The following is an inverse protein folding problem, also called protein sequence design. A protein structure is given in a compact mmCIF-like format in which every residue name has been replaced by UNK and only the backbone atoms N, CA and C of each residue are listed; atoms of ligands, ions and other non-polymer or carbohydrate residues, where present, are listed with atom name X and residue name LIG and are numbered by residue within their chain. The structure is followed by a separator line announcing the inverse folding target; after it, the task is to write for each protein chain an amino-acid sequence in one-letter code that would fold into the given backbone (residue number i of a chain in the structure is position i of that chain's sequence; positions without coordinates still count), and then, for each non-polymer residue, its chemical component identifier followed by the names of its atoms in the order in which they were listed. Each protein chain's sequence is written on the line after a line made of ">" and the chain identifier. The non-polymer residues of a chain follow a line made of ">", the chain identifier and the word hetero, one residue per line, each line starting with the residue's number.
data_IF_181522853094
#
_entry.id   IF_181522853094
#
_cell.length_a   1.000
_cell.length_b   1.000
_cell.length_c   1.000
_cell.angle_alpha   90.00
_cell.angle_beta   90.00
_cell.angle_gamma   90.00
#
_symmetry.space_group_name_H-M   'P 1'
#
loop_
_entity.id
_entity.type
_entity.pdbx_description
1 polymer ?
#
# COMPACT_ATOMS: atom_id res chain seq x y z
N UNK A 1 -54.76 -10.19 -27.18
CA UNK A 1 -53.21 -9.78 -26.91
C UNK A 1 -52.56 -11.12 -26.85
N UNK A 2 -51.78 -11.60 -27.41
CA UNK A 2 -50.57 -13.03 -27.52
C UNK A 2 -49.54 -12.52 -26.07
N UNK A 3 -49.55 -13.09 -24.90
CA UNK A 3 -48.28 -13.13 -24.16
C UNK A 3 -47.07 -13.36 -24.84
N UNK A 4 -46.15 -12.79 -24.98
CA UNK A 4 -44.73 -13.00 -24.76
C UNK A 4 -44.45 -13.59 -24.26
N UNK A 5 -43.95 -14.84 -24.62
CA UNK A 5 -42.69 -15.73 -23.96
C UNK A 5 -41.83 -14.82 -23.04
N UNK A 6 -41.56 -14.69 -22.05
CA UNK A 6 -40.53 -14.28 -21.71
C UNK A 6 -39.29 -14.87 -21.58
N UNK A 7 -37.93 -15.15 -22.08
CA UNK A 7 -37.00 -15.62 -22.02
C UNK A 7 -36.33 -15.23 -20.85
N UNK A 8 -36.24 -15.46 -19.60
CA UNK A 8 -35.52 -15.02 -18.10
C UNK A 8 -34.09 -15.47 -18.29
N UNK A 9 -33.56 -14.97 -18.67
CA UNK A 9 -31.97 -15.32 -18.90
C UNK A 9 -30.75 -15.18 -17.93
N UNK A 10 -30.03 -15.57 -17.52
CA UNK A 10 -28.90 -15.42 -16.61
C UNK A 10 -27.38 -15.32 -17.69
N UNK A 11 -26.94 -14.29 -17.83
CA UNK A 11 -25.31 -14.43 -18.20
C UNK A 11 -24.72 -14.33 -17.79
N UNK A 12 -23.24 -15.03 -17.78
CA UNK A 12 -22.16 -15.51 -17.16
C UNK A 12 -20.94 -15.09 -17.92
N UNK A 13 -20.21 -13.81 -17.45
CA UNK A 13 -18.46 -14.07 -18.20
C UNK A 13 -17.62 -13.79 -16.64
N UNK A 14 -16.31 -13.76 -16.93
CA UNK A 14 -15.24 -13.40 -16.27
C UNK A 14 -14.22 -12.97 -16.81
N UNK A 15 -13.29 -12.18 -16.06
CA UNK A 15 -12.42 -11.93 -16.53
C UNK A 15 -11.21 -12.50 -15.28
N UNK A 16 -9.90 -13.35 -15.64
CA UNK A 16 -9.08 -13.84 -14.63
C UNK A 16 -7.50 -13.37 -14.96
N UNK A 17 -6.65 -12.70 -14.39
CA UNK A 17 -5.70 -12.81 -13.71
C UNK A 17 -5.09 -13.69 -12.70
N UNK A 18 -4.89 -14.68 -12.55
CA UNK A 18 -4.33 -15.63 -11.39
C UNK A 18 -3.35 -15.07 -10.72
N UNK A 19 -3.64 -14.76 -9.10
CA UNK A 19 -5.16 -15.34 -8.29
C UNK A 19 -6.20 -14.79 -8.37
N UNK A 20 -6.34 -13.70 -8.79
CA UNK A 20 -7.32 -12.28 -8.95
C UNK A 20 -8.86 -12.65 -10.22
N UNK A 21 -10.09 -12.33 -9.93
CA UNK A 21 -11.39 -12.87 -10.87
C UNK A 21 -12.15 -12.14 -10.82
N UNK A 22 -12.56 -11.76 -11.71
CA UNK A 22 -14.01 -10.68 -11.74
C UNK A 22 -14.85 -11.59 -12.21
N UNK A 23 -15.95 -11.56 -11.88
CA UNK A 23 -17.16 -12.24 -13.13
C UNK A 23 -18.66 -11.19 -12.99
N UNK A 24 -19.07 -11.20 -13.82
CA UNK A 24 -20.24 -10.05 -13.98
C UNK A 24 -21.51 -11.25 -14.15
N UNK A 25 -22.56 -10.95 -13.53
CA UNK A 25 -23.59 -11.58 -14.07
C UNK A 25 -24.71 -10.23 -14.30
N UNK A 26 -25.40 -11.12 -15.75
CA UNK A 26 -26.09 -9.72 -15.94
C UNK A 26 -27.51 -11.14 -15.79
N UNK A 27 -28.57 -10.55 -15.34
CA UNK A 27 -30.09 -10.97 -15.09
C UNK A 27 -31.09 -10.37 -16.30
N UNK A 28 -31.07 -11.26 -17.17
CA UNK A 28 -32.04 -10.62 -18.51
C UNK A 28 -33.68 -11.45 -18.30
N UNK A 29 -34.53 -9.95 -18.45
CA UNK A 29 -36.00 -10.84 -18.60
C UNK A 29 -36.57 -10.09 -19.47
N UNK A 30 -37.65 -10.42 -19.81
CA UNK A 30 -38.26 -9.89 -21.30
C UNK A 30 -37.22 -9.67 -22.54
N UNK A 31 -36.04 -9.57 -22.42
CA UNK A 31 -34.93 -9.32 -23.19
C UNK A 31 -34.35 -7.67 -22.69
N UNK A 32 -34.87 -7.32 -21.29
CA UNK A 32 -33.86 -6.02 -20.93
C UNK A 32 -33.70 -7.09 -19.59
N UNK A 33 -32.12 -5.51 -19.66
CA UNK A 33 -30.99 -6.53 -18.67
C UNK A 33 -32.22 -5.45 -16.93
N UNK A 34 -32.43 -6.54 -16.30
CA UNK A 34 -33.35 -5.57 -14.92
C UNK A 34 -32.43 -5.64 -13.61
N UNK A 35 -31.06 -6.52 -13.20
CA UNK A 35 -30.01 -6.65 -12.51
C UNK A 35 -28.62 -7.05 -13.05
N UNK A 36 -27.39 -6.08 -12.66
CA UNK A 36 -26.22 -6.37 -12.77
C UNK A 36 -25.47 -6.81 -11.85
N UNK A 37 -24.60 -8.18 -11.14
CA UNK A 37 -23.92 -8.51 -9.89
C UNK A 37 -22.41 -8.86 -10.37
N UNK A 38 -22.00 -8.20 -9.74
CA UNK A 38 -20.17 -8.51 -9.88
C UNK A 38 -19.85 -9.36 -8.77
N UNK A 39 -18.75 -9.99 -8.76
CA UNK A 39 -18.36 -10.43 -7.89
C UNK A 39 -16.39 -11.05 -8.18
N UNK A 40 -15.95 -11.49 -6.78
CA UNK A 40 -14.83 -10.87 -6.74
C UNK A 40 -13.68 -12.21 -6.36
N UNK A 41 -12.98 -12.37 -6.88
CA UNK A 41 -11.78 -13.14 -6.07
C UNK A 41 -10.32 -13.12 -5.87
N UNK A 42 -9.52 -13.42 -5.27
CA UNK A 42 -8.44 -12.72 -4.57
C UNK A 42 -7.21 -14.28 -4.63
N UNK A 43 -7.91 -15.34 -4.31
CA UNK A 43 -7.23 -16.46 -3.87
C UNK A 43 -7.24 -17.61 -5.30
N UNK A 44 -7.44 -17.32 -6.03
CA UNK A 44 -7.15 -18.31 -7.21
C UNK A 44 -5.97 -18.46 -8.02
N UNK A 45 -5.13 -19.12 -7.21
CA UNK A 45 -3.83 -19.68 -7.66
C UNK A 45 -3.92 -19.83 -9.35
N UNK A 46 -4.33 -21.32 -9.11
CA UNK A 46 -4.74 -21.88 -10.38
C UNK A 46 -6.32 -22.09 -10.79
N UNK A 47 -6.30 -21.39 -12.38
CA UNK A 47 -7.41 -21.01 -12.72
C UNK A 47 -7.63 -21.63 -13.97
N UNK A 48 -8.96 -22.62 -13.60
CA UNK A 48 -9.34 -23.23 -15.33
C UNK A 48 -11.05 -23.14 -15.36
N UNK A 49 -11.15 -22.37 -15.93
CA UNK A 49 -12.25 -21.74 -16.60
C UNK A 49 -14.14 -22.15 -16.71
N UNK A 50 -13.59 -23.41 -16.56
CA UNK A 50 -14.44 -25.05 -17.21
C UNK A 50 -14.58 -24.86 -15.67
N UNK A 51 -13.67 -25.28 -15.22
CA UNK A 51 -14.19 -26.23 -13.30
C UNK A 51 -14.89 -25.15 -12.61
N UNK A 52 -14.51 -23.93 -12.45
CA UNK A 52 -14.79 -22.62 -12.03
C UNK A 52 -16.33 -22.18 -12.38
N UNK A 53 -16.85 -22.72 -13.62
CA UNK A 53 -18.10 -22.09 -14.06
C UNK A 53 -18.82 -23.76 -13.24
N UNK A 54 -18.46 -24.63 -13.62
CA UNK A 54 -19.12 -25.81 -12.92
C UNK A 54 -19.34 -25.38 -11.66
N UNK A 55 -18.37 -25.36 -10.69
CA UNK A 55 -18.38 -24.57 -9.04
C UNK A 55 -19.11 -23.80 -8.84
N UNK A 56 -19.00 -22.53 -9.58
CA UNK A 56 -19.52 -21.26 -8.90
C UNK A 56 -21.54 -21.57 -9.91
N UNK A 57 -22.11 -21.82 -10.68
CA UNK A 57 -23.37 -22.59 -10.81
C UNK A 57 -23.65 -23.14 -9.64
N UNK A 58 -23.24 -24.42 -9.37
CA UNK A 58 -23.82 -25.10 -8.52
C UNK A 58 -24.19 -24.27 -6.79
N UNK A 59 -22.45 -23.58 -6.58
CA UNK A 59 -22.49 -22.93 -5.16
C UNK A 59 -24.36 -21.81 -5.82
N UNK A 60 -24.33 -21.01 -6.82
CA UNK A 60 -25.39 -20.20 -7.05
C UNK A 60 -27.02 -20.62 -7.19
N UNK A 61 -26.86 -22.00 -7.83
CA UNK A 61 -28.47 -22.46 -8.25
C UNK A 61 -29.25 -23.54 -7.01
N UNK A 62 -28.24 -24.37 -6.64
CA UNK A 62 -28.60 -25.26 -5.83
C UNK A 62 -29.33 -24.94 -4.41
N UNK A 63 -28.80 -23.67 -4.05
CA UNK A 63 -30.19 -23.26 -2.89
C UNK A 63 -30.87 -22.32 -3.17
N UNK A 64 -31.01 -21.99 -4.44
CA UNK A 64 -32.06 -21.01 -5.08
C UNK A 64 -32.92 -21.03 -4.96
N UNK A 65 -34.51 -20.58 -4.92
CA UNK A 65 -35.81 -20.68 -5.24
C UNK A 65 -36.16 -20.19 -6.28
N UNK A 66 -35.33 -19.47 -7.46
CA UNK A 66 -35.32 -18.90 -8.49
C UNK A 66 -34.24 -19.35 -9.48
N UNK A 67 -34.76 -20.23 -10.59
CA UNK A 67 -33.88 -20.27 -11.53
C UNK A 67 -34.23 -20.38 -13.03
N UNK A 68 -33.67 -19.59 -13.71
CA UNK A 68 -33.71 -18.93 -14.89
C UNK A 68 -34.38 -19.98 -16.10
N UNK A 69 -34.51 -19.67 -17.30
CA UNK A 69 -34.96 -20.48 -18.15
C UNK A 69 -33.55 -21.20 -19.17
N UNK A 70 -32.89 -19.96 -19.13
CA UNK A 70 -31.25 -20.03 -19.68
C UNK A 70 -30.48 -19.34 -19.07
N UNK A 71 -29.28 -20.34 -19.17
CA UNK A 71 -27.90 -19.62 -18.30
C UNK A 71 -27.10 -19.67 -19.79
N UNK A 72 -26.23 -18.60 -19.23
CA UNK A 72 -25.07 -18.64 -20.62
C UNK A 72 -23.63 -18.04 -19.70
N UNK A 73 -22.97 -19.24 -20.65
CA UNK A 73 -21.76 -19.40 -19.99
C UNK A 73 -20.22 -18.99 -21.28
N UNK A 74 -19.28 -18.63 -21.13
CA UNK A 74 -18.36 -18.60 -22.12
C UNK A 74 -17.80 -19.38 -22.63
N UNK A 75 -17.87 -20.54 -21.28
CA UNK A 75 -16.72 -21.73 -21.51
C UNK A 75 -17.81 -23.17 -21.09
N UNK A 76 -18.01 -24.18 -22.04
CA UNK A 76 -18.30 -25.66 -21.95
C UNK A 76 -17.24 -26.06 -20.70
N UNK A 77 -18.36 -27.17 -19.75
CA UNK A 77 -17.40 -27.51 -18.77
C UNK A 77 -18.49 -29.56 -18.73
N UNK A 78 -17.30 -30.26 -18.18
CA UNK A 78 -17.79 -31.64 -18.12
C UNK A 78 -19.12 -32.52 -17.84
N UNK A 79 -19.42 -31.76 -16.96
CA UNK A 79 -20.39 -31.85 -15.91
C UNK A 79 -21.89 -30.82 -16.49
N UNK A 80 -22.23 -30.36 -17.55
CA UNK A 80 -23.33 -29.17 -17.76
C UNK A 80 -24.06 -30.16 -18.30
N UNK A 81 -24.53 -31.25 -18.58
CA UNK A 81 -25.96 -32.12 -18.87
C UNK A 81 -26.41 -32.45 -17.46
N UNK A 82 -25.65 -32.64 -16.53
CA UNK A 82 -26.15 -33.07 -15.47
C UNK A 82 -26.49 -32.14 -14.28
N UNK A 83 -25.64 -31.03 -14.39
CA UNK A 83 -26.73 -29.66 -14.15
C UNK A 83 -27.56 -29.23 -14.70
N UNK A 84 -27.95 -29.07 -16.18
CA UNK A 84 -29.19 -29.28 -16.42
C UNK A 84 -30.45 -29.35 -16.50
N UNK A 85 -30.42 -30.88 -16.08
CA UNK A 85 -31.22 -32.09 -15.65
C UNK A 85 -31.65 -31.49 -14.40
N UNK A 86 -30.50 -31.27 -13.33
CA UNK A 86 -30.75 -30.79 -12.09
C UNK A 86 -31.63 -30.13 -11.80
N UNK A 87 -30.80 -28.83 -12.30
CA UNK A 87 -31.83 -27.38 -12.14
C UNK A 87 -33.16 -27.55 -13.07
N UNK A 88 -33.68 -27.63 -13.97
CA UNK A 88 -34.75 -28.40 -14.92
C UNK A 88 -35.83 -29.42 -14.02
N UNK A 89 -35.00 -30.30 -12.71
CA UNK A 89 -36.35 -30.57 -12.13
C UNK A 89 -36.15 -29.87 -10.72
N UNK A 90 -35.27 -29.20 -10.52
CA UNK A 90 -35.64 -28.05 -9.37
C UNK A 90 -36.47 -27.58 -9.77
N UNK A 91 -36.70 -26.66 -10.97
CA UNK A 91 -37.80 -25.53 -11.50
C UNK A 91 -38.99 -26.19 -11.90
N UNK A 92 -39.38 -27.63 -12.17
CA UNK A 92 -39.77 -28.05 -13.04
C UNK A 92 -40.18 -27.75 -13.97
N UNK A 93 -39.60 -27.67 -14.58
CA UNK A 93 -39.79 -26.61 -16.26
C UNK A 93 -37.73 -26.85 -16.37
N UNK A 94 -38.07 -26.78 -18.09
CA UNK A 94 -36.55 -27.02 -18.64
C UNK A 94 -35.86 -26.00 -17.93
N UNK A 95 -34.76 -25.88 -17.89
CA UNK A 95 -33.04 -25.01 -18.40
C UNK A 95 -32.41 -25.31 -19.08
N UNK A 96 -31.92 -24.23 -19.49
CA UNK A 96 -30.85 -24.48 -20.66
C UNK A 96 -29.15 -24.12 -20.51
N UNK A 97 -29.11 -24.88 -20.17
CA UNK A 97 -26.93 -24.16 -19.96
C UNK A 97 -26.39 -24.35 -21.32
N UNK A 98 -26.28 -22.71 -21.91
CA UNK A 98 -25.40 -22.27 -23.13
C UNK A 98 -23.93 -21.93 -23.43
N UNK A 99 -23.84 -21.89 -24.20
CA UNK A 99 -21.99 -21.20 -24.67
C UNK A 99 -22.35 -20.70 -25.90
N UNK A 100 -23.20 -19.60 -26.13
CA UNK A 100 -23.12 -18.81 -27.25
C UNK A 100 -21.84 -18.51 -28.11
N UNK A 101 -22.26 -18.58 -29.33
CA UNK A 101 -21.19 -18.99 -30.50
C UNK A 101 -21.27 -17.37 -31.24
N UNK A 102 -22.52 -17.71 -31.78
CA UNK A 102 -22.81 -16.22 -32.82
C UNK A 102 -24.81 -15.67 -32.30
N UNK A 103 -24.14 -14.64 -33.41
CA UNK A 103 -25.83 -13.84 -33.05
C UNK A 103 -25.53 -12.67 -31.36
N UNK A 104 -27.09 -12.60 -31.57
CA UNK A 104 -27.17 -11.41 -30.93
C UNK A 104 -27.11 -12.12 -28.98
N UNK A 105 -27.17 -13.36 -28.54
CA UNK A 105 -26.48 -13.91 -27.19
C UNK A 105 -25.31 -14.01 -27.48
N UNK A 106 -24.49 -14.00 -28.41
CA UNK A 106 -23.27 -13.84 -27.76
C UNK A 106 -22.54 -12.46 -28.28
N UNK A 107 -22.74 -11.32 -28.74
CA UNK A 107 -22.75 -9.85 -28.21
C UNK A 107 -23.11 -9.82 -27.16
N UNK A 108 -23.96 -10.14 -26.50
CA UNK A 108 -24.68 -10.30 -24.70
C UNK A 108 -23.24 -10.43 -23.65
N UNK A 109 -23.21 -12.05 -24.62
CA UNK A 109 -22.12 -12.37 -23.91
C UNK A 109 -20.59 -11.73 -23.85
N UNK A 110 -20.32 -10.91 -24.85
CA UNK A 110 -19.00 -10.27 -25.09
C UNK A 110 -19.29 -8.88 -24.10
N UNK A 111 -20.47 -8.49 -23.97
CA UNK A 111 -21.09 -7.35 -23.48
C UNK A 111 -20.95 -7.30 -21.86
N UNK A 112 -20.92 -8.31 -21.69
CA UNK A 112 -20.55 -9.24 -19.85
C UNK A 112 -19.10 -9.17 -19.60
N UNK A 113 -18.46 -9.59 -20.97
CA UNK A 113 -17.17 -9.93 -20.68
C UNK A 113 -16.25 -8.95 -20.62
N UNK A 114 -16.56 -7.86 -21.46
CA UNK A 114 -15.92 -6.59 -21.78
C UNK A 114 -16.22 -6.10 -20.04
N UNK A 115 -17.57 -5.85 -19.44
CA UNK A 115 -18.00 -5.78 -18.21
C UNK A 115 -16.66 -6.46 -17.15
N UNK A 116 -16.58 -7.66 -17.55
CA UNK A 116 -16.00 -8.46 -16.67
C UNK A 116 -14.87 -7.96 -16.74
N UNK A 117 -13.69 -7.74 -17.36
CA UNK A 117 -12.50 -7.02 -17.68
C UNK A 117 -12.24 -5.26 -17.04
N UNK A 118 -13.68 -4.54 -17.46
CA UNK A 118 -13.44 -2.90 -16.85
C UNK A 118 -13.49 -3.12 -14.99
N UNK A 119 -14.79 -4.19 -14.43
CA UNK A 119 -14.75 -4.05 -13.24
C UNK A 119 -13.65 -4.74 -12.41
N UNK A 120 -12.88 -5.60 -13.07
CA UNK A 120 -11.33 -6.52 -12.75
C UNK A 120 -10.30 -5.28 -12.90
N UNK A 121 -10.35 -4.00 -13.85
CA UNK A 121 -9.24 -3.50 -14.42
C UNK A 121 -8.97 -2.23 -13.21
N UNK A 122 -10.61 -2.39 -13.14
CA UNK A 122 -11.25 -0.77 -12.19
C UNK A 122 -10.56 -1.38 -9.92
N UNK A 123 -10.91 -2.85 -10.01
CA UNK A 123 -10.96 -3.13 -8.71
C UNK A 123 -9.39 -3.45 -8.20
N UNK A 124 -8.81 -4.28 -8.93
CA UNK A 124 -7.59 -5.04 -9.18
C UNK A 124 -6.13 -4.39 -9.98
N UNK A 125 -6.33 -4.08 -10.88
CA UNK A 125 -5.50 -3.08 -11.48
C UNK A 125 -5.42 -1.82 -10.64
N UNK A 126 -5.05 -1.28 -9.81
CA UNK A 126 -4.51 -0.12 -9.88
C UNK A 126 -3.96 0.16 -11.19
N UNK A 127 -5.09 0.18 -12.03
CA UNK A 127 -4.43 1.74 -13.08
C UNK A 127 -3.50 2.33 -12.83
N UNK A 128 -2.41 1.89 -13.15
CA UNK A 128 -1.26 3.05 -13.09
C UNK A 128 -1.65 4.62 -13.21
N UNK A 129 -2.36 5.09 -12.64
CA UNK A 129 -2.80 6.20 -13.49
C UNK A 129 -1.45 6.49 -13.86
N UNK A 130 -1.29 7.34 -14.77
CA UNK A 130 -0.28 8.94 -15.37
C UNK A 130 0.43 9.48 -14.37
N UNK A 131 1.25 9.57 -13.71
CA UNK A 131 1.55 10.13 -12.71
C UNK A 131 0.95 11.64 -12.90
N UNK A 132 0.83 12.32 -14.15
CA UNK A 132 -0.50 13.78 -14.19
C UNK A 132 -1.35 12.73 -13.17
N UNK A 133 -2.43 11.69 -13.75
CA UNK A 133 -3.53 11.60 -13.32
C UNK A 133 -3.69 11.27 -11.68
N UNK A 134 -2.38 10.55 -10.84
CA UNK A 134 -2.25 10.32 -9.63
C UNK A 134 -2.08 12.03 -8.93
N UNK A 135 -1.43 13.06 -9.73
CA UNK A 135 -1.45 14.15 -9.06
C UNK A 135 -2.51 15.35 -9.40
N UNK A 136 -3.65 15.04 -10.06
CA UNK A 136 -4.42 15.54 -10.40
C UNK A 136 -5.58 15.05 -9.48
N UNK A 137 -5.74 13.67 -9.42
CA UNK A 137 -6.93 12.98 -7.93
C UNK A 137 -6.34 13.56 -6.83
N UNK A 138 -5.20 13.98 -6.57
CA UNK A 138 -4.41 14.42 -5.21
C UNK A 138 -4.92 15.74 -5.05
N UNK A 139 -4.67 16.52 -6.26
CA UNK A 139 -4.68 18.04 -6.19
C UNK A 139 -6.24 17.86 -6.04
N UNK A 140 -7.05 17.41 -6.47
CA UNK A 140 -8.77 17.31 -5.95
C UNK A 140 -8.97 17.33 -4.77
N UNK A 141 -8.48 16.01 -4.41
CA UNK A 141 -8.91 15.42 -3.32
C UNK A 141 -8.59 16.50 -2.22
N UNK A 142 -7.63 16.63 -1.99
CA UNK A 142 -6.68 17.91 -1.07
C UNK A 142 -7.25 19.63 -1.22
N UNK A 143 -8.04 19.59 -2.81
CA UNK A 143 -8.25 21.17 -2.71
C UNK A 143 -6.59 21.85 -2.92
N UNK A 144 -6.07 21.26 -3.58
CA UNK A 144 -4.28 22.18 -4.12
C UNK A 144 -4.60 22.93 -5.07
N UNK A 145 -3.99 24.13 -4.91
CA UNK A 145 -3.64 24.74 -5.86
C UNK A 145 -2.99 24.09 -7.26
N UNK A 146 -1.88 23.47 -6.90
CA UNK A 146 -1.13 22.76 -8.16
C UNK A 146 -1.38 21.29 -7.77
N UNK A 147 -1.20 20.30 -8.89
CA UNK A 147 -1.10 19.01 -8.75
C UNK A 147 0.24 18.24 -8.17
N UNK A 148 0.47 17.69 -7.47
CA UNK A 148 1.80 17.68 -6.49
C UNK A 148 2.60 16.94 -7.29
N UNK A 149 3.98 17.46 -7.94
CA UNK A 149 4.77 16.19 -8.82
C UNK A 149 5.38 15.34 -7.74
N UNK A 150 5.60 15.67 -6.24
CA UNK A 150 6.82 15.18 -5.56
C UNK A 150 6.10 16.14 -4.22
N UNK A 151 5.95 14.75 -3.01
CA UNK A 151 5.86 15.00 -1.70
C UNK A 151 6.49 14.36 -0.99
N UNK A 152 7.11 15.30 0.17
CA UNK A 152 8.27 14.71 0.94
C UNK A 152 7.30 14.02 2.38
N UNK A 153 7.41 13.00 3.03
CA UNK A 153 6.34 12.70 3.99
C UNK A 153 7.51 12.48 5.36
N UNK A 154 6.97 12.94 6.59
CA UNK A 154 7.69 13.13 7.68
C UNK A 154 7.07 12.58 8.92
N UNK A 155 8.11 11.55 9.34
CA UNK A 155 7.22 10.77 10.61
C UNK A 155 7.89 11.31 12.09
N UNK A 156 7.41 11.12 12.78
CA UNK A 156 8.57 11.08 14.35
C UNK A 156 8.58 9.76 15.11
N UNK A 157 9.88 9.35 15.20
CA UNK A 157 9.53 7.86 15.89
C UNK A 157 10.48 8.57 17.29
N UNK A 158 10.34 7.73 18.09
CA UNK A 158 10.59 7.36 19.25
C UNK A 158 11.19 6.56 19.69
N UNK A 159 12.43 5.95 19.98
CA UNK A 159 12.91 4.86 21.05
C UNK A 159 13.02 5.32 22.26
N UNK A 160 12.76 4.59 23.06
CA UNK A 160 12.52 3.99 24.22
C UNK A 160 13.91 3.90 24.82
N UNK A 161 14.79 5.71 25.10
CA UNK A 161 16.24 5.76 25.03
C UNK A 161 16.47 6.53 24.13
N UNK A 162 16.46 7.90 24.95
CA UNK A 162 17.46 8.59 24.42
C UNK A 162 17.25 9.63 23.60
N UNK A 163 17.41 8.65 22.21
CA UNK A 163 17.24 9.99 21.10
C UNK A 163 16.38 9.41 20.08
N UNK A 164 15.64 10.83 19.81
CA UNK A 164 14.89 10.52 18.63
C UNK A 164 15.11 10.78 17.04
N UNK A 165 14.45 10.05 16.71
CA UNK A 165 14.42 10.32 14.88
C UNK A 165 13.50 10.74 13.90
N UNK A 166 13.58 11.65 13.18
CA UNK A 166 12.41 11.97 12.09
C UNK A 166 13.23 11.27 10.76
N UNK A 167 11.73 10.44 10.28
CA UNK A 167 11.84 9.95 8.94
C UNK A 167 11.67 10.84 8.39
N UNK A 168 12.52 11.20 6.55
CA UNK A 168 11.66 11.57 5.91
C UNK A 168 11.58 10.92 4.40
N UNK A 169 10.97 10.49 4.19
CA UNK A 169 10.22 9.76 2.65
C UNK A 169 9.84 10.28 1.47
N UNK A 170 10.23 10.35 0.02
CA UNK A 170 10.11 10.76 -0.71
C UNK A 170 9.17 10.08 -1.99
N UNK A 171 7.92 10.68 -2.38
CA UNK A 171 7.17 10.30 -3.58
C UNK A 171 7.31 10.71 -4.19
N UNK A 172 7.68 10.51 -5.79
CA UNK A 172 7.82 12.03 -6.63
C UNK A 172 7.21 11.11 -8.15
N UNK A 173 6.37 11.72 -9.04
CA UNK A 173 6.12 11.21 -10.43
C UNK A 173 5.46 9.84 -10.38
N UNK A 174 4.88 8.86 -9.11
CA UNK A 174 3.78 8.27 -9.24
C UNK A 174 4.82 6.94 -8.26
N UNK A 175 6.09 7.39 -7.98
CA UNK A 175 6.79 6.36 -7.35
C UNK A 175 7.31 6.86 -5.69
N UNK A 176 7.72 5.71 -5.06
CA UNK A 176 8.95 6.04 -4.14
C UNK A 176 10.08 6.40 -4.43
N UNK A 177 10.79 7.29 -3.95
CA UNK A 177 11.93 8.08 -4.85
C UNK A 177 13.19 7.94 -3.32
N UNK A 178 13.22 6.77 -3.07
CA UNK A 178 14.44 6.09 -2.01
C UNK A 178 15.77 6.74 -1.93
N UNK A 179 16.32 7.03 -3.49
CA UNK A 179 17.71 7.84 -3.21
C UNK A 179 17.47 9.64 -2.23
N UNK A 180 16.45 9.71 -2.67
CA UNK A 180 16.60 11.22 -1.36
C UNK A 180 15.46 10.89 -0.11
N UNK A 181 15.40 9.41 0.57
CA UNK A 181 15.11 9.57 1.75
C UNK A 181 16.15 10.30 2.62
N UNK A 182 16.19 10.87 4.24
CA UNK A 182 16.50 11.01 4.79
C UNK A 182 16.11 10.94 6.39
N UNK A 183 17.13 10.78 7.22
CA UNK A 183 16.96 10.70 8.50
C UNK A 183 17.36 11.64 9.07
N UNK A 184 16.71 12.09 10.00
CA UNK A 184 17.28 13.01 11.24
C UNK A 184 16.86 12.75 12.59
N UNK A 185 18.69 13.03 13.22
CA UNK A 185 18.94 12.93 14.46
C UNK A 185 18.31 13.94 15.03
N UNK A 186 17.42 14.28 15.74
CA UNK A 186 16.74 15.31 16.70
C UNK A 186 17.96 15.37 17.86
N UNK A 187 18.60 16.78 18.01
CA UNK A 187 19.39 17.43 18.46
C UNK A 187 18.90 17.72 20.02
N UNK A 188 18.00 19.19 19.48
CA UNK A 188 17.60 20.51 20.54
C UNK A 188 16.79 19.77 21.12
N UNK A 189 15.72 19.26 21.18
CA UNK A 189 14.61 18.73 21.72
C UNK A 189 14.60 18.02 23.36
N UNK A 190 14.74 18.41 24.26
CA UNK A 190 14.76 17.55 25.61
C UNK A 190 13.28 16.92 25.73
N UNK A 191 13.67 15.71 25.99
CA UNK A 191 12.02 14.84 26.40
C UNK A 191 10.99 14.30 24.85
N UNK A 192 10.34 14.17 25.54
CA UNK A 192 9.16 13.51 24.62
C UNK A 192 7.90 14.53 24.22
N UNK A 193 8.90 15.87 23.33
CA UNK A 193 8.01 16.73 22.91
C UNK A 193 8.14 16.53 21.18
N UNK A 194 7.43 16.12 20.41
CA UNK A 194 7.02 15.50 18.80
C UNK A 194 7.01 17.33 18.37
N UNK A 195 6.37 18.24 18.67
CA UNK A 195 5.45 19.27 18.08
C UNK A 195 7.16 19.87 17.59
N UNK A 196 7.79 20.10 18.92
CA UNK A 196 9.49 20.51 18.94
C UNK A 196 10.33 19.96 17.78
N UNK A 197 10.03 18.49 17.68
CA UNK A 197 10.80 17.55 17.00
C UNK A 197 10.85 17.49 15.67
N UNK A 198 9.38 17.85 15.49
CA UNK A 198 9.02 18.51 13.94
C UNK A 198 9.48 19.77 13.17
N UNK A 199 9.17 20.79 14.57
CA UNK A 199 9.82 22.19 14.28
C UNK A 199 11.29 22.48 13.85
N UNK A 200 12.19 21.33 14.63
CA UNK A 200 13.64 21.36 14.21
C UNK A 200 13.91 20.64 12.65
N UNK A 201 12.97 19.13 12.68
CA UNK A 201 13.49 18.67 11.51
C UNK A 201 12.93 19.27 10.02
N UNK A 202 12.11 19.75 9.84
CA UNK A 202 11.28 20.92 9.03
C UNK A 202 12.24 22.25 8.74
N UNK A 203 12.62 23.06 10.10
CA UNK A 203 13.33 24.40 9.71
C UNK A 203 14.85 23.81 8.76
N UNK A 204 15.42 22.60 9.74
CA UNK A 204 17.17 21.90 9.25
C UNK A 204 16.34 21.91 7.13
N UNK A 205 15.30 21.18 7.18
CA UNK A 205 14.99 20.31 5.48
C UNK A 205 14.94 21.55 5.14
N UNK A 206 14.23 22.29 5.09
CA UNK A 206 13.96 23.66 3.98
C UNK A 206 14.87 24.55 4.45
N UNK A 207 15.53 25.38 5.12
CA UNK A 207 16.42 25.98 5.35
C UNK A 207 17.39 25.66 4.41
N UNK A 208 18.35 24.01 4.32
CA UNK A 208 18.89 23.85 3.98
C UNK A 208 18.72 23.65 2.18
N UNK A 209 17.19 23.24 1.70
CA UNK A 209 17.04 23.28 0.38
C UNK A 209 16.42 25.03 -0.16
N UNK A 210 16.45 25.95 0.52
CA UNK A 210 16.58 27.19 0.08
C UNK A 210 18.06 27.62 0.11
N UNK A 211 19.08 27.23 0.84
CA UNK A 211 20.85 27.52 0.60
C UNK A 211 20.92 26.51 -0.38
N UNK A 212 20.87 25.24 -0.68
CA UNK A 212 21.19 24.88 -2.26
C UNK A 212 20.45 25.44 -3.61
N UNK A 213 18.88 26.16 -3.47
CA UNK A 213 18.49 26.91 -4.40
C UNK A 213 17.53 25.99 -4.82
N UNK A 214 16.93 24.69 -4.67
CA UNK A 214 16.55 23.46 -5.20
C UNK A 214 14.85 23.61 -4.57
N UNK A 215 13.74 23.50 -5.54
CA UNK A 215 12.62 23.40 -5.53
C UNK A 215 12.22 22.88 -4.79
N UNK A 216 10.92 23.74 -3.80
CA UNK A 216 10.27 22.65 -2.67
C UNK A 216 9.09 21.75 -3.40
N UNK A 217 8.70 20.31 -2.59
CA UNK A 217 8.01 20.24 -2.86
C UNK A 217 6.91 20.60 -3.28
N UNK A 218 5.52 20.19 -4.24
CA UNK A 218 4.39 20.22 -4.54
C UNK A 218 3.53 20.00 -3.10
N UNK A 219 4.11 19.39 -1.95
CA UNK A 219 2.95 18.60 -0.84
C UNK A 219 4.13 17.97 -0.17
N UNK A 220 3.84 18.74 1.77
CA UNK A 220 4.78 17.96 2.39
C UNK A 220 3.34 17.51 3.09
N UNK A 221 4.12 16.24 3.53
CA UNK A 221 2.98 15.17 4.27
C UNK A 221 3.45 14.72 5.61
N UNK A 222 2.45 15.37 6.96
CA UNK A 222 3.04 14.79 8.35
C UNK A 222 2.45 13.08 8.77
N UNK A 223 2.82 12.17 9.35
CA UNK A 223 2.39 11.92 9.90
C UNK A 223 1.96 11.75 11.60
N UNK A 224 1.03 12.90 11.19
CA UNK A 224 0.13 12.70 12.74
C UNK A 224 -0.88 13.71 12.65
N UNK A 225 -1.68 13.98 14.26
CA UNK A 225 -2.49 15.00 14.11
C UNK A 225 -2.70 16.25 13.58
N UNK A 226 -3.32 17.14 13.82
CA UNK A 226 -3.15 18.56 13.64
C UNK A 226 -2.30 19.45 14.52
N UNK A 227 -1.63 19.42 15.73
CA UNK A 227 -0.65 19.67 16.55
C UNK A 227 0.16 19.81 15.86
N UNK A 228 0.62 18.59 14.96
CA UNK A 228 2.13 18.26 13.99
C UNK A 228 2.02 19.39 13.32
N UNK A 229 0.92 19.12 12.13
CA UNK A 229 0.68 20.08 11.37
C UNK A 229 0.98 21.16 11.48
N UNK A 230 0.49 22.35 12.54
CA UNK A 230 0.57 23.41 12.86
C UNK A 230 2.09 23.92 13.20
N UNK A 231 3.10 22.48 14.33
CA UNK A 231 4.44 22.61 14.26
C UNK A 231 5.03 22.67 13.15
N UNK A 232 5.10 21.94 11.76
CA UNK A 232 5.59 21.94 10.79
C UNK A 232 5.21 23.44 9.69
N UNK A 233 3.95 24.05 10.26
CA UNK A 233 3.68 25.71 9.59
C UNK A 233 4.32 26.29 10.12
N UNK A 234 4.45 26.15 11.56
CA UNK A 234 5.27 27.62 12.16
C UNK A 234 6.88 27.54 11.93
N UNK A 235 7.31 26.24 11.18
CA UNK A 235 8.19 26.06 10.88
C UNK A 235 9.19 26.30 9.93
N UNK A 236 7.97 26.85 8.79
CA UNK A 236 8.26 27.22 7.75
C UNK A 236 8.03 28.55 7.35
N UNK A 237 7.35 28.90 8.80
CA UNK A 237 7.22 30.58 8.51
C UNK A 237 8.20 31.21 8.92
N UNK A 238 8.76 30.62 10.08
CA UNK A 238 10.08 31.04 10.62
C UNK A 238 11.07 31.29 9.49
N UNK A 239 10.93 30.67 8.57
CA UNK A 239 12.08 30.51 7.39
C UNK A 239 11.35 31.23 6.11
N UNK A 240 10.48 32.05 5.92
CA UNK A 240 9.91 32.60 5.14
C UNK A 240 9.38 31.95 4.22
N UNK A 241 8.79 30.73 4.50
CA UNK A 241 7.90 30.33 3.58
C UNK A 241 6.64 30.12 3.90
N UNK A 242 5.83 30.49 3.20
CA UNK A 242 4.27 30.70 3.91
C UNK A 242 3.37 29.99 3.12
N UNK A 243 3.67 29.30 1.86
CA UNK A 243 2.88 28.99 0.69
C UNK A 243 2.95 27.81 -0.02
N UNK A 244 4.01 26.77 1.05
CA UNK A 244 3.99 25.57 0.86
C UNK A 244 2.80 24.80 1.30
N UNK A 245 2.15 24.26 0.39
CA UNK A 245 1.56 23.30 0.85
C UNK A 245 1.85 22.02 1.75
N UNK A 246 0.91 21.98 2.68
CA UNK A 246 1.12 21.17 3.95
C UNK A 246 -0.38 20.43 4.20
N UNK A 247 -0.06 18.95 4.84
CA UNK A 247 -0.92 18.38 5.18
C UNK A 247 -0.84 17.26 6.00
N UNK A 248 -1.56 16.53 7.06
CA UNK A 248 -1.29 15.92 7.71
C UNK A 248 -2.24 14.66 7.91
N UNK A 249 -2.12 13.52 8.18
CA UNK A 249 -2.87 12.52 8.31
C UNK A 249 -3.06 11.51 9.79
N UNK A 250 -3.99 12.34 10.06
CA UNK A 250 -4.33 11.60 11.27
C UNK A 250 -4.29 9.95 11.23
N UNK A 251 -3.60 9.14 12.39
CA UNK A 251 -3.23 7.37 12.29
C UNK A 251 -4.70 6.65 12.96
N UNK A 252 -5.87 7.34 13.79
CA UNK A 252 -6.86 6.51 14.16
C UNK A 252 -8.09 6.84 13.31
N UNK A 253 -8.53 7.61 12.64
CA UNK A 253 -9.76 8.31 11.64
C UNK A 253 -9.10 7.72 10.12
N UNK A 254 -7.59 7.60 9.99
CA UNK A 254 -7.26 8.60 8.82
C UNK A 254 -8.09 9.56 7.64
N UNK A 255 -8.07 10.54 9.08
CA UNK A 255 -8.62 12.00 8.26
C UNK A 255 -7.43 12.83 8.00
N UNK A 256 -7.58 13.29 6.78
CA UNK A 256 -6.51 13.61 6.17
C UNK A 256 -6.76 16.27 6.48
N UNK A 257 -6.16 16.49 7.55
CA UNK A 257 -6.12 18.04 7.73
C UNK A 257 -5.09 18.62 6.03
N UNK A 258 -5.61 19.63 5.87
CA UNK A 258 -5.00 20.42 5.00
C UNK A 258 -4.57 21.38 5.76
N UNK A 259 -3.85 22.23 5.33
CA UNK A 259 -3.25 23.63 6.44
C UNK A 259 -4.05 24.52 6.06
N UNK A 260 -4.55 25.68 6.33
CA UNK A 260 -5.56 26.94 6.16
C UNK A 260 -7.10 26.27 5.81
N UNK A 261 -6.98 24.81 5.75
CA UNK A 261 -8.45 24.40 5.93
C UNK A 261 -8.76 23.07 6.82
N UNK A 262 -8.28 23.41 7.89
CA UNK A 262 -8.77 22.42 9.04
C UNK A 262 -10.27 22.11 9.46
N UNK A 263 -10.54 23.13 8.93
CA UNK A 263 -12.56 22.90 9.55
C UNK A 263 -13.11 22.59 8.98
N UNK A 264 -12.75 22.16 7.70
CA UNK A 264 -13.42 21.26 6.53
C UNK A 264 -12.25 19.68 6.29
N UNK A 265 -12.13 18.87 7.34
CA UNK A 265 -10.98 17.67 7.28
C UNK A 265 -11.69 17.17 6.16
N UNK A 266 -10.29 16.56 4.83
CA UNK A 266 -10.53 15.61 4.01
C UNK A 266 -10.89 14.12 4.47
N UNK A 267 -12.38 13.77 4.42
CA UNK A 267 -12.67 12.35 4.75
C UNK A 267 -12.78 11.66 3.42
N UNK A 268 -12.09 10.76 3.12
CA UNK A 268 -11.73 9.98 1.69
C UNK A 268 -12.56 8.35 2.40
N UNK A 269 -13.19 7.87 1.25
CA UNK A 269 -13.96 6.27 1.44
C UNK A 269 -12.68 5.19 1.14
N UNK A 270 -13.29 4.28 1.79
CA UNK A 270 -12.14 3.46 2.51
C UNK A 270 -11.14 3.10 1.02
N UNK A 271 -12.03 2.74 0.28
CA UNK A 271 -11.69 2.03 -1.41
C UNK A 271 -11.31 3.35 -2.40
N UNK A 272 -10.57 4.35 -1.66
CA UNK A 272 -10.25 5.52 -2.59
C UNK A 272 -8.70 5.76 -2.69
N UNK A 273 -8.46 5.23 -4.04
CA UNK A 273 -7.08 5.16 -4.36
C UNK A 273 -6.12 6.47 -3.74
N UNK A 274 -6.74 7.39 -3.84
CA UNK A 274 -5.61 8.94 -3.08
C UNK A 274 -5.71 8.15 -1.51
N UNK A 275 -6.29 7.95 -0.74
CA UNK A 275 -6.33 7.38 0.56
C UNK A 275 -5.32 5.94 0.81
N UNK A 276 -5.13 5.14 -0.40
CA UNK A 276 -4.31 4.07 -0.29
C UNK A 276 -2.90 4.56 -0.77
N UNK A 277 -2.49 5.43 -1.71
CA UNK A 277 -1.34 6.13 -1.75
C UNK A 277 -1.19 7.00 -0.88
N UNK A 278 -1.94 8.22 0.14
CA UNK A 278 -1.42 8.73 1.46
C UNK A 278 -1.05 7.62 2.67
N UNK A 279 -1.74 6.40 2.84
CA UNK A 279 -1.33 5.75 3.68
C UNK A 279 -0.04 4.75 3.18
N UNK A 280 -0.28 4.77 1.41
CA UNK A 280 1.40 4.00 1.41
C UNK A 280 2.63 4.94 1.48
N UNK A 281 2.67 5.98 1.46
CA UNK A 281 3.32 6.83 1.37
C UNK A 281 3.57 7.09 3.41
N UNK A 282 2.80 7.16 4.23
CA UNK A 282 2.43 6.95 5.12
C UNK A 282 3.54 5.49 6.11
N UNK A 283 2.75 4.89 5.56
CA UNK A 283 3.12 3.51 6.12
C UNK A 283 5.10 3.31 5.23
N UNK A 284 5.40 3.94 4.68
CA UNK A 284 6.91 3.67 4.39
C UNK A 284 7.68 4.77 4.86
N UNK A 285 7.30 6.04 5.44
CA UNK A 285 7.83 6.61 6.72
C UNK A 285 8.31 5.95 7.72
N UNK A 286 6.86 5.06 8.31
CA UNK A 286 6.79 4.68 8.94
C UNK A 286 8.27 3.21 8.95
N UNK A 287 8.08 2.21 7.96
CA UNK A 287 8.87 1.06 7.98
C UNK A 287 10.12 1.81 7.68
N UNK A 288 10.36 3.13 7.30
CA UNK A 288 11.92 3.57 7.11
C UNK A 288 12.34 4.02 8.89
N UNK A 289 11.90 4.38 9.32
CA UNK A 289 11.78 4.71 10.85
C UNK A 289 12.34 3.28 11.52
N UNK A 290 11.80 2.66 11.57
CA UNK A 290 11.63 1.12 12.25
C UNK A 290 12.94 0.82 12.14
N UNK A 291 13.24 0.63 10.66
CA UNK A 291 14.63 -0.07 10.18
C UNK A 291 15.63 1.08 10.60
N UNK A 292 15.70 2.08 10.91
CA UNK A 292 16.64 2.99 11.59
C UNK A 292 16.69 2.15 13.26
N UNK A 293 15.92 2.47 13.57
CA UNK A 293 15.34 1.55 15.30
C UNK A 293 16.71 0.64 15.11
N UNK A 294 15.86 -0.67 14.51
CA UNK A 294 16.62 -1.61 14.79
C UNK A 294 18.43 -1.38 14.35
N UNK A 295 18.85 -1.47 13.27
CA UNK A 295 20.24 -0.82 12.89
C UNK A 295 20.47 0.01 14.65
N UNK A 296 20.14 1.12 14.72
CA UNK A 296 20.24 1.09 15.46
C UNK A 296 20.88 1.07 17.49
N UNK A 297 19.45 0.55 17.77
CA UNK A 297 19.44 -0.56 18.89
C UNK A 297 20.36 -1.74 18.77
N UNK A 298 20.80 -2.19 17.69
CA UNK A 298 21.70 -3.38 18.13
C UNK A 298 23.03 -2.53 17.62
N UNK A 299 23.62 -1.52 16.89
CA UNK A 299 24.47 -0.81 17.37
C UNK A 299 24.82 -0.39 18.85
N UNK A 300 24.21 0.22 19.33
CA UNK A 300 24.32 0.67 20.76
C UNK A 300 24.30 -0.69 21.71
N UNK A 301 23.46 -1.96 21.97
CA UNK A 301 23.85 -3.27 22.66
C UNK A 301 24.99 -3.83 22.39
N UNK A 302 25.29 -3.36 21.04
CA UNK A 302 26.85 -3.92 20.81
C UNK A 302 27.85 -2.75 20.92
N UNK A 303 27.79 -1.83 21.00
CA UNK A 303 28.82 -0.87 21.62
C UNK A 303 29.03 -1.24 23.03
N UNK A 304 27.72 -0.99 23.40
CA UNK A 304 27.80 -1.87 25.38
C UNK A 304 28.51 -3.15 25.49
N UNK A 305 28.30 -3.91 24.58
CA UNK A 305 28.90 -5.42 25.05
C UNK A 305 30.31 -5.32 24.35
N UNK A 306 31.08 -4.30 23.54
CA UNK A 306 32.41 -4.37 23.14
C UNK A 306 33.09 -3.62 23.99
N UNK A 307 32.48 -2.34 24.65
CA UNK A 307 32.80 -1.72 26.11
C UNK A 307 33.29 -2.16 27.13
N UNK A 308 32.30 -3.31 27.53
CA UNK A 308 32.43 -4.11 28.84
C UNK A 308 33.66 -4.91 28.95
N UNK A 309 34.33 -5.48 27.93
CA UNK A 309 35.85 -6.08 27.68
C UNK A 309 36.22 -5.72 28.17
N UNK A 310 37.04 -6.22 29.55
CA UNK A 310 37.60 -5.86 30.69
C UNK A 310 39.26 -5.81 29.48
N UNK A 311 40.10 -4.54 29.86
CA UNK A 311 41.09 -4.18 29.04
C UNK A 311 41.13 -4.26 27.59
N UNK A 312 39.80 -3.74 27.03
CA UNK A 312 40.10 -3.47 25.78
C UNK A 312 39.46 -1.75 26.06
N UNK A 313 39.84 -1.00 25.31
CA UNK A 313 39.32 0.66 25.44
C UNK A 313 38.86 0.94 24.14
N UNK A 314 37.54 2.12 24.50
CA UNK A 314 37.35 2.28 23.61
C UNK A 314 37.72 2.52 21.78
N UNK A 315 39.51 3.18 22.05
CA UNK A 315 40.08 3.21 20.45
C UNK A 315 39.99 1.63 19.85
N UNK A 316 39.67 0.63 20.30
CA UNK A 316 39.95 -0.64 19.97
C UNK A 316 38.75 -0.85 19.54
N UNK A 317 37.48 -0.69 20.38
CA UNK A 317 35.94 -0.91 19.47
C UNK A 317 35.98 -0.12 18.59
N UNK A 318 36.08 1.14 18.21
CA UNK A 318 36.15 2.06 17.63
C UNK A 318 36.93 1.47 16.45
N UNK A 319 37.86 1.14 16.34
CA UNK A 319 38.75 0.29 15.53
C UNK A 319 38.39 -1.03 14.88
N UNK A 320 37.73 -1.76 15.34
CA UNK A 320 37.12 -2.92 15.07
C UNK A 320 35.47 -2.80 14.34
N UNK A 321 34.47 -1.67 15.10
CA UNK A 321 33.63 -1.31 14.50
C UNK A 321 33.75 -0.53 13.09
N UNK A 322 34.97 0.19 13.36
CA UNK A 322 35.55 0.66 11.92
C UNK A 322 35.71 -0.24 10.25
N UNK A 323 36.45 -1.08 10.85
CA UNK A 323 36.84 -2.40 9.53
C UNK A 323 35.66 -3.26 9.54
N UNK A 324 35.11 -3.70 10.65
CA UNK A 324 33.92 -5.12 10.17
C UNK A 324 32.33 -4.14 10.31
N UNK A 325 32.64 -3.22 10.11
CA UNK A 325 31.08 -2.31 10.60
C UNK A 325 29.83 -2.49 11.04
N UNK A 326 30.19 -3.85 11.79
CA UNK A 326 29.02 -4.08 12.94
C UNK A 326 29.89 -5.40 13.80
N UNK A 327 29.43 -5.28 15.24
CA UNK A 327 29.98 -6.44 15.92
C UNK A 327 29.26 -7.59 15.87
N UNK A 328 28.48 -8.01 15.04
CA UNK A 328 28.16 -9.39 14.49
C UNK A 328 28.91 -9.94 13.59
N UNK A 329 29.89 -8.98 12.71
CA UNK A 329 30.89 -9.37 12.06
C UNK A 329 32.16 -9.12 12.59
N UNK A 330 31.98 -8.66 13.99
CA UNK A 330 33.11 -8.78 14.82
C UNK A 330 33.24 -10.61 15.43
N UNK A 331 31.65 -10.35 15.68
CA UNK A 331 31.57 -12.04 16.34
C UNK A 331 31.69 -13.11 15.48
N UNK A 332 31.42 -12.95 14.14
CA UNK A 332 31.66 -13.86 12.73
C UNK A 332 33.19 -14.22 13.05
N UNK A 333 34.00 -12.70 12.86
CA UNK A 333 35.27 -12.57 12.72
C UNK A 333 36.10 -13.79 12.86
N UNK A 334 36.88 -14.33 12.48
CA UNK A 334 38.63 -15.22 12.50
C UNK A 334 38.86 -14.86 13.40
N UNK A 335 39.93 -15.42 14.81
CA UNK A 335 40.84 -14.82 15.29
C UNK A 335 41.66 -14.56 14.40
N UNK A 336 42.29 -14.91 13.27
CA UNK A 336 43.53 -14.21 12.54
C UNK A 336 42.89 -12.72 12.01
N UNK A 337 41.18 -12.66 11.87
CA UNK A 337 40.78 -11.25 10.92
C UNK A 337 40.80 -10.12 12.16
N UNK A 338 40.45 -10.83 13.09
CA UNK A 338 40.38 -9.71 14.65
C UNK A 338 41.78 -9.55 14.86
N UNK A 339 43.10 -10.48 14.99
CA UNK A 339 44.49 -10.11 15.05
C UNK A 339 44.68 -9.10 14.16
N UNK A 340 44.11 -9.17 12.72
CA UNK A 340 45.12 -8.09 11.81
C UNK A 340 44.54 -6.65 12.57
N UNK A 341 43.55 -6.36 12.99
CA UNK A 341 43.35 -5.57 13.14
C UNK A 341 43.34 -4.55 14.64
N UNK A 342 43.50 -5.33 15.95
CA UNK A 342 44.01 -4.95 17.11
C UNK A 342 44.62 -5.70 17.66
N UNK A 343 45.57 -6.45 17.00
CA UNK A 343 46.31 -7.59 17.60
C UNK A 343 46.13 -8.57 18.39
N UNK A 344 46.83 -9.78 18.79
CA UNK A 344 46.67 -11.36 19.05
C UNK A 344 46.15 -11.10 20.77
N UNK A 345 46.67 -10.48 21.13
CA UNK A 345 45.87 -10.35 22.73
C UNK A 345 44.91 -9.83 22.97
N UNK A 346 44.62 -8.81 22.02
CA UNK A 346 42.87 -7.78 22.35
C UNK A 346 42.11 -9.25 21.57
N UNK A 347 42.76 -9.58 20.50
CA UNK A 347 42.14 -10.61 19.60
C UNK A 347 41.35 -11.75 20.35
N UNK A 348 42.20 -12.11 21.25
CA UNK A 348 41.95 -13.02 22.11
C UNK A 348 40.76 -13.08 23.00
N UNK A 349 40.55 -11.51 23.42
CA UNK A 349 39.61 -10.99 24.50
C UNK A 349 38.45 -11.24 23.76
N UNK A 350 38.37 -10.64 22.82
CA UNK A 350 37.22 -10.45 22.08
C UNK A 350 36.52 -11.70 21.89
N UNK A 351 37.28 -12.74 21.33
CA UNK A 351 36.71 -13.61 20.98
C UNK A 351 36.14 -14.50 22.34
N UNK A 352 36.82 -14.36 23.13
CA UNK A 352 36.81 -15.21 24.32
C UNK A 352 35.62 -14.70 25.50
N UNK A 353 35.08 -13.11 24.75
CA UNK A 353 34.14 -12.75 25.56
C UNK A 353 32.75 -12.62 24.99
N UNK A 354 32.47 -13.16 23.61
CA UNK A 354 31.96 -12.70 22.92
C UNK A 354 31.50 -14.69 22.25
N UNK A 355 31.92 -15.50 22.78
CA UNK A 355 31.57 -17.19 22.63
C UNK A 355 30.70 -17.04 23.67
#
# INVERSE_FOLDING_TARGET
>A
MAAAKGDDVDIFACYAEPPLVALNLFHLRNGQIVDRREFFWEDQEEFDEAQFFSSLLKQLYLDQQYIPTEIHVPVEFEDHDALEELLSEKRNRKVEIRTPQRGQKKALLGLVETNAKHSFDARFRVLKPSSRAIQQALQEALNLADAPARIECFDISHIQGTDKVASMVVWEEGRMKKADYRKFIIRTVIGNDDFASMREVVTRRYSRLQEEKRPLPGLVLIDGGLGQLHAAAEALEAIGISDQPLASIAKREEIIYVYGQEDEPVVLDRFSPILHLVQSIRDEAHRFAVTFHRSRRNARQLTSELDAIEGIGKKTVLKLLKEFGSSELVRAASEEQLTAVVGRAAARRVKSHLQ
#
